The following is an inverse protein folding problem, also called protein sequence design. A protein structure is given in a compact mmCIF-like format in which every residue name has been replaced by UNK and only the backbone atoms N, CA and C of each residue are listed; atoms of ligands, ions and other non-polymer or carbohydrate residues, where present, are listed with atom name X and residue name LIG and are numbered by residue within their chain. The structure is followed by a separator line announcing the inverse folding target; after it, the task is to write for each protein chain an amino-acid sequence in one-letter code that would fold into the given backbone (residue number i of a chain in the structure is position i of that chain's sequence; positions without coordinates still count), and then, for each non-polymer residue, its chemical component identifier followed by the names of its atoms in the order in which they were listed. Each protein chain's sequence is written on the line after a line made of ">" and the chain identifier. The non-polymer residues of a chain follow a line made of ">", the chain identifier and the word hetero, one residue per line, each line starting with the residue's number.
data_IF_691108892950
#
_entry.id   IF_691108892950
#
_cell.length_a   1.000
_cell.length_b   1.000
_cell.length_c   1.000
_cell.angle_alpha   90.00
_cell.angle_beta   90.00
_cell.angle_gamma   90.00
#
_symmetry.space_group_name_H-M   'P 1'
#
loop_
_entity.id
_entity.type
_entity.pdbx_description
1 polymer ?
#
# COMPACT_ATOMS: atom_id res chain seq x y z
N UNK A 1 0.89 -8.87 26.77
CA UNK A 1 0.94 -7.84 26.03
C UNK A 1 2.50 -6.92 25.29
N UNK A 2 2.63 -6.58 24.14
CA UNK A 2 3.84 -6.01 23.91
C UNK A 2 4.19 -4.65 24.17
N UNK A 3 5.64 -4.53 24.34
CA UNK A 3 6.05 -3.30 25.00
C UNK A 3 5.01 -2.16 23.84
N UNK A 4 4.96 -0.84 24.92
CA UNK A 4 4.60 0.21 24.24
C UNK A 4 5.06 0.53 22.66
N UNK A 5 6.65 0.90 22.09
CA UNK A 5 7.03 0.84 21.58
C UNK A 5 6.59 0.06 19.94
N UNK A 6 6.12 -1.08 20.26
CA UNK A 6 6.30 -2.21 19.28
C UNK A 6 4.62 -2.11 18.90
N UNK A 7 3.70 -1.13 19.61
CA UNK A 7 2.46 -1.76 19.01
C UNK A 7 2.51 -0.89 17.64
N UNK A 8 1.59 -1.92 16.71
CA UNK A 8 1.23 -0.74 15.87
C UNK A 8 -0.43 -0.33 15.90
N UNK A 9 -0.86 0.93 15.41
CA UNK A 9 -1.66 1.70 15.46
C UNK A 9 -2.96 1.18 15.96
N UNK A 10 -3.44 0.35 15.12
CA UNK A 10 -4.64 -0.31 15.52
C UNK A 10 -4.54 -1.39 16.92
N UNK A 11 -3.75 -1.66 17.46
CA UNK A 11 -3.14 -2.15 18.36
C UNK A 11 -3.63 -0.94 19.28
N UNK A 12 -2.64 0.08 19.47
CA UNK A 12 -3.22 1.43 20.08
C UNK A 12 -4.62 2.16 20.55
N UNK A 13 -5.30 1.81 18.92
CA UNK A 13 -6.67 2.16 19.34
C UNK A 13 -7.57 1.34 19.97
N UNK A 14 -7.39 0.04 19.56
CA UNK A 14 -8.00 -0.55 20.31
C UNK A 14 -8.03 -0.49 22.26
N UNK A 15 -6.47 -0.52 22.14
CA UNK A 15 -6.36 0.34 24.16
C UNK A 15 -7.31 1.16 24.25
N UNK A 16 -6.62 2.16 23.69
CA UNK A 16 -7.30 3.48 24.34
C UNK A 16 -8.84 2.81 24.40
N UNK A 17 -9.67 2.80 22.91
CA UNK A 17 -10.84 2.56 23.07
C UNK A 17 -11.53 1.52 23.78
N UNK A 18 -10.85 0.32 24.38
CA UNK A 18 -11.29 -0.46 25.49
C UNK A 18 -10.96 0.19 26.65
N UNK A 19 -9.68 1.20 27.32
CA UNK A 19 -9.62 2.15 28.47
C UNK A 19 -10.44 2.93 28.67
N UNK A 20 -11.37 3.52 27.55
CA UNK A 20 -12.08 4.60 27.51
C UNK A 20 -13.77 4.23 28.26
N UNK A 21 -13.96 2.70 27.74
CA UNK A 21 -15.03 1.91 27.49
C UNK A 21 -15.10 1.75 29.27
N UNK A 22 -13.78 0.97 29.18
CA UNK A 22 -14.14 0.03 30.51
C UNK A 22 -14.27 1.37 31.83
N UNK A 23 -13.20 2.50 31.76
CA UNK A 23 -13.48 3.57 32.79
C UNK A 23 -14.46 4.25 33.10
N UNK A 24 -15.51 4.36 32.07
CA UNK A 24 -16.70 4.97 31.70
C UNK A 24 -17.93 3.65 31.97
N UNK A 25 -17.87 2.44 31.63
CA UNK A 25 -18.62 1.64 31.53
C UNK A 25 -19.98 1.75 30.55
N UNK A 26 -19.40 2.34 29.34
CA UNK A 26 -19.68 2.53 28.18
C UNK A 26 -19.50 1.32 27.17
N UNK A 27 -20.62 1.64 26.06
CA UNK A 27 -20.61 0.77 24.82
C UNK A 27 -19.65 1.41 23.97
N UNK A 28 -19.20 1.06 22.76
CA UNK A 28 -18.09 1.71 21.60
C UNK A 28 -19.19 2.69 20.84
N UNK A 29 -20.86 2.19 20.68
CA UNK A 29 -21.45 2.93 20.31
C UNK A 29 -21.76 4.34 20.92
N UNK A 30 -22.10 4.29 22.47
CA UNK A 30 -21.97 5.83 23.37
C UNK A 30 -20.78 6.53 23.11
N UNK A 31 -19.85 5.81 23.15
CA UNK A 31 -18.50 6.48 22.97
C UNK A 31 -18.13 6.96 20.97
N UNK A 32 -19.28 6.66 20.86
CA UNK A 32 -19.29 7.32 19.23
C UNK A 32 -19.98 8.19 18.97
N UNK A 33 -21.23 8.34 19.91
CA UNK A 33 -21.97 9.24 19.99
C UNK A 33 -21.27 10.54 20.98
N UNK A 34 -20.14 9.87 21.82
CA UNK A 34 -19.64 11.39 22.67
C UNK A 34 -18.53 11.41 21.75
N UNK A 35 -18.08 10.97 20.88
CA UNK A 35 -16.70 11.70 20.12
C UNK A 35 -17.38 12.42 18.94
N UNK A 36 -19.06 12.70 18.55
CA UNK A 36 -19.77 12.79 17.39
C UNK A 36 -19.13 12.28 16.25
N UNK A 37 -19.01 11.17 15.93
CA UNK A 37 -18.29 10.34 15.42
C UNK A 37 -19.60 9.06 15.17
N UNK A 38 -19.73 8.36 14.05
CA UNK A 38 -20.57 6.82 13.28
C UNK A 38 -19.64 6.27 14.32
N UNK A 39 -20.21 4.36 14.52
CA UNK A 39 -19.49 3.94 14.91
C UNK A 39 -18.48 3.01 14.12
N UNK A 40 -18.92 3.12 12.90
CA UNK A 40 -18.21 2.47 11.79
C UNK A 40 -16.89 3.33 12.22
N UNK A 41 -16.98 4.30 12.39
CA UNK A 41 -15.54 5.49 12.32
C UNK A 41 -14.75 4.48 13.42
N UNK A 42 -15.53 4.13 14.83
CA UNK A 42 -15.03 3.75 16.24
C UNK A 42 -14.31 2.17 15.70
N UNK A 43 -15.11 1.59 14.69
CA UNK A 43 -14.78 0.12 14.50
C UNK A 43 -13.60 0.55 13.41
N UNK A 44 -13.44 1.11 12.55
CA UNK A 44 -12.37 1.71 11.13
C UNK A 44 -10.79 2.22 12.10
N UNK A 45 -10.81 2.38 13.13
CA UNK A 45 -10.01 2.94 14.15
C UNK A 45 -9.40 1.83 14.63
N UNK A 46 -10.33 0.79 15.01
CA UNK A 46 -9.78 -0.31 15.96
C UNK A 46 -9.36 -1.53 15.02
N UNK A 47 -9.65 -1.71 13.49
CA UNK A 47 -9.77 -2.43 12.76
C UNK A 47 -8.33 -2.05 11.86
N UNK A 48 -8.69 -1.20 11.52
CA UNK A 48 -7.83 -0.64 9.62
C UNK A 48 -6.94 0.61 10.75
N UNK A 49 -6.70 0.85 11.50
CA UNK A 49 -5.88 1.99 11.90
C UNK A 49 -6.61 3.42 10.81
N UNK A 50 -7.32 3.29 10.81
CA UNK A 50 -7.94 4.20 9.38
C UNK A 50 -9.23 5.37 10.24
N UNK A 51 -8.12 6.56 11.29
CA UNK A 51 -8.88 7.50 10.90
C UNK A 51 -7.91 8.95 11.85
N UNK A 52 -8.54 9.91 11.40
CA UNK A 52 -7.45 11.46 11.89
C UNK A 52 -7.24 11.52 12.85
N UNK A 53 -5.91 12.12 13.24
CA UNK A 53 -5.49 12.63 13.88
C UNK A 53 -6.13 13.12 15.52
N UNK A 54 -6.85 14.40 14.86
CA UNK A 54 -7.79 14.99 15.68
C UNK A 54 -8.90 13.86 16.88
N UNK A 55 -9.16 13.04 15.63
CA UNK A 55 -10.01 12.16 16.78
C UNK A 55 -9.08 10.88 17.78
N UNK A 56 -8.01 10.86 17.23
CA UNK A 56 -6.61 10.27 18.53
C UNK A 56 -6.75 11.03 19.57
N UNK A 57 -6.52 12.07 19.36
CA UNK A 57 -6.27 13.39 20.64
C UNK A 57 -7.51 13.36 21.80
N UNK A 58 -8.53 13.25 20.92
CA UNK A 58 -9.29 13.38 21.24
C UNK A 58 -9.67 11.99 22.84
N UNK A 59 -9.60 10.73 21.95
CA UNK A 59 -9.49 9.41 22.60
C UNK A 59 -8.17 9.83 23.62
N UNK A 60 -7.21 9.82 23.27
CA UNK A 60 -6.44 10.25 24.00
C UNK A 60 -6.50 11.00 25.66
N UNK A 61 -7.20 11.88 25.39
CA UNK A 61 -8.16 12.87 26.88
C UNK A 61 -8.99 12.18 27.07
N UNK A 62 -9.88 11.43 26.90
CA UNK A 62 -10.97 10.61 27.49
C UNK A 62 -9.67 9.62 28.34
N UNK A 63 -8.86 8.72 27.84
CA UNK A 63 -8.29 8.20 27.78
C UNK A 63 -7.11 7.81 28.80
N UNK A 64 -7.18 9.30 29.56
CA UNK A 64 -6.56 10.13 30.45
C UNK A 64 -4.82 9.37 29.82
N UNK A 65 -4.43 9.39 28.71
CA UNK A 65 -3.28 8.80 27.78
C UNK A 65 -2.07 9.79 28.82
N UNK A 66 -0.94 9.15 28.86
CA UNK A 66 0.56 10.00 29.73
C UNK A 66 0.94 10.80 28.21
N UNK A 67 1.89 11.91 28.08
CA UNK A 67 2.34 12.22 27.19
C UNK A 67 3.39 11.43 26.40
N UNK A 68 3.79 10.52 27.10
CA UNK A 68 4.75 9.12 26.65
C UNK A 68 3.45 8.57 25.46
N UNK A 69 2.92 8.13 26.00
CA UNK A 69 1.90 7.27 25.26
C UNK A 69 1.21 7.70 23.93
N UNK A 70 0.89 9.28 24.25
CA UNK A 70 0.41 9.98 22.89
C UNK A 70 1.35 10.06 22.02
N UNK A 71 2.86 10.16 22.61
CA UNK A 71 3.98 10.32 21.23
C UNK A 71 4.38 9.07 20.61
N UNK A 72 4.06 7.74 21.24
CA UNK A 72 4.26 6.55 20.75
C UNK A 72 2.87 6.40 19.89
N UNK A 73 1.91 6.83 19.89
CA UNK A 73 0.71 6.87 18.80
C UNK A 73 0.97 7.42 18.13
N UNK A 74 1.23 8.78 17.98
CA UNK A 74 1.60 9.59 16.85
C UNK A 74 2.40 9.12 16.39
N UNK A 75 3.36 8.43 16.44
CA UNK A 75 4.31 7.41 15.87
C UNK A 75 4.43 6.61 15.19
N UNK A 76 3.46 5.88 15.59
CA UNK A 76 2.78 4.81 14.88
C UNK A 76 1.58 5.20 13.85
N UNK A 77 0.80 6.29 14.38
CA UNK A 77 0.20 6.58 12.81
C UNK A 77 0.89 7.16 11.64
N UNK A 78 1.97 8.32 12.28
CA UNK A 78 2.91 8.57 11.10
C UNK A 78 3.12 7.33 9.93
N UNK A 79 4.01 6.26 10.88
CA UNK A 79 4.30 5.03 10.25
C UNK A 79 3.35 4.28 9.89
N UNK A 80 1.81 4.62 10.13
CA UNK A 80 1.26 3.72 9.20
C UNK A 80 0.54 4.70 7.93
N UNK A 81 0.20 5.88 7.89
CA UNK A 81 0.31 6.91 7.15
C UNK A 81 1.03 6.75 6.38
N UNK A 82 2.61 7.15 5.94
CA UNK A 82 3.41 6.58 4.72
C UNK A 82 3.48 5.51 4.64
N UNK A 83 3.28 4.32 4.92
CA UNK A 83 3.21 3.02 4.79
C UNK A 83 1.73 2.97 3.52
N UNK A 84 0.68 3.80 3.94
CA UNK A 84 -0.15 3.85 2.77
C UNK A 84 0.25 4.81 2.15
N UNK A 85 1.05 5.75 1.83
CA UNK A 85 1.28 6.60 0.84
C UNK A 85 2.10 6.14 -0.19
N UNK A 86 2.88 5.38 0.29
CA UNK A 86 3.72 4.57 -0.68
C UNK A 86 3.53 3.75 -1.44
N UNK A 87 1.93 2.95 -0.40
CA UNK A 87 0.90 1.72 -1.08
C UNK A 87 -0.10 2.43 -1.99
N UNK A 88 -0.32 3.79 -2.51
CA UNK A 88 -0.89 4.58 -2.89
C UNK A 88 -0.15 4.88 -4.38
N UNK A 89 0.88 5.45 -3.93
CA UNK A 89 2.04 5.97 -5.25
C UNK A 89 2.16 4.19 -5.72
N UNK A 90 2.59 3.45 -5.43
CA UNK A 90 2.95 1.88 -5.90
C UNK A 90 1.41 1.18 -6.58
N UNK A 91 0.45 1.41 -6.30
CA UNK A 91 -0.72 1.24 -6.88
C UNK A 91 -1.32 1.78 -7.70
N UNK A 92 -0.47 3.27 -8.09
CA UNK A 92 -0.48 4.35 -9.45
C UNK A 92 0.17 3.74 -9.92
N UNK A 93 1.36 3.29 -9.94
CA UNK A 93 2.37 2.72 -10.65
C UNK A 93 1.43 1.61 -11.11
N UNK A 94 1.64 1.11 -10.98
CA UNK A 94 1.45 -0.77 -11.38
C UNK A 94 -0.19 -0.56 -12.00
N UNK A 95 -0.66 0.18 -12.35
CA UNK A 95 -1.84 0.85 -12.88
C UNK A 95 -1.69 1.30 -14.42
N UNK A 96 -0.47 2.40 -13.92
CA UNK A 96 -0.01 2.96 -15.05
C UNK A 96 1.24 1.49 -16.06
N UNK A 97 1.80 0.99 -15.59
CA UNK A 97 2.38 -0.48 -16.04
C UNK A 97 1.58 -1.25 -16.67
N UNK A 98 0.39 -1.67 -16.13
CA UNK A 98 -1.05 -2.54 -16.57
C UNK A 98 -1.43 -2.07 -18.25
N UNK A 99 -1.67 -0.63 -17.83
CA UNK A 99 -2.00 0.35 -19.37
C UNK A 99 -1.38 0.31 -20.07
N UNK A 100 0.12 0.38 -19.99
CA UNK A 100 1.22 0.00 -20.79
C UNK A 100 1.15 -1.06 -21.48
N UNK A 101 1.56 -2.10 -20.51
CA UNK A 101 1.05 -3.58 -21.26
C UNK A 101 0.27 -4.07 -22.08
N UNK A 102 -0.95 -3.35 -21.89
CA UNK A 102 -2.47 -3.45 -22.45
C UNK A 102 -2.21 -2.84 -23.99
N UNK A 103 -1.58 -1.48 -23.58
CA UNK A 103 -1.07 -0.91 -25.05
C UNK A 103 -0.20 -2.20 -25.98
N UNK A 104 0.84 -2.25 -25.40
CA UNK A 104 1.68 -3.07 -26.12
C UNK A 104 1.00 -4.46 -26.57
N UNK A 105 0.01 -5.07 -25.86
CA UNK A 105 -0.50 -6.25 -26.53
C UNK A 105 -1.76 -5.72 -27.69
N UNK A 106 -2.20 -4.74 -27.78
CA UNK A 106 -3.07 -4.18 -28.76
C UNK A 106 -2.49 -3.60 -29.46
N UNK A 107 -1.26 -3.43 -29.78
CA UNK A 107 0.11 -3.03 -30.70
C UNK A 107 0.81 -4.35 -31.19
N UNK A 108 0.82 -5.37 -30.59
CA UNK A 108 1.78 -6.66 -31.39
C UNK A 108 0.30 -7.04 -31.91
N UNK A 109 -0.83 -7.60 -31.80
CA UNK A 109 -2.06 -7.74 -32.25
C UNK A 109 -2.33 -7.13 -33.52
N UNK A 110 -2.39 -5.88 -33.70
CA UNK A 110 -2.34 -4.87 -34.41
C UNK A 110 -1.06 -5.43 -35.98
N UNK A 111 0.36 -5.41 -35.45
CA UNK A 111 1.49 -5.76 -35.95
C UNK A 111 1.15 -7.19 -37.00
N UNK A 112 0.54 -7.85 -35.56
CA UNK A 112 0.54 -9.23 -36.18
C UNK A 112 -0.62 -9.50 -37.16
N UNK A 113 -1.66 -8.81 -37.20
CA UNK A 113 -2.64 -8.80 -37.77
C UNK A 113 -2.41 -7.98 -39.31
N UNK A 114 -1.81 -7.17 -39.67
CA UNK A 114 -1.39 -6.45 -40.61
C UNK A 114 0.02 -7.43 -40.93
N UNK A 115 0.31 -8.39 -40.72
CA UNK A 115 1.38 -9.00 -41.28
C UNK A 115 3.01 -8.46 -40.98
N UNK A 116 2.81 -7.02 -40.51
CA UNK A 116 4.24 -6.75 -40.64
C UNK A 116 5.42 -7.11 -39.99
N UNK A 117 5.01 -7.81 -38.76
CA UNK A 117 5.91 -9.22 -37.52
C UNK A 117 6.78 -10.08 -39.34
N UNK A 118 5.81 -10.22 -39.93
CA UNK A 118 6.72 -11.17 -41.00
C UNK A 118 7.10 -10.67 -42.02
N UNK A 119 6.60 -9.07 -42.44
CA UNK A 119 7.27 -8.43 -42.97
C UNK A 119 9.04 -7.65 -42.48
N UNK A 120 8.77 -7.77 -41.11
CA UNK A 120 10.27 -7.04 -40.50
C UNK A 120 10.92 -8.40 -41.04
N UNK A 121 10.11 -9.17 -39.95
CA UNK A 121 10.99 -10.99 -40.27
C UNK A 121 12.35 -11.55 -41.42
N UNK A 122 11.16 -10.85 -42.90
CA UNK A 122 11.46 -10.88 -44.28
C UNK A 122 12.62 -10.13 -44.43
N UNK A 123 12.24 -8.52 -44.27
CA UNK A 123 13.61 -7.67 -44.21
C UNK A 123 14.67 -7.80 -43.39
N UNK A 124 14.89 -8.54 -41.94
CA UNK A 124 15.76 -8.81 -41.13
C UNK A 124 16.33 -10.10 -41.97
N UNK A 125 15.96 -11.04 -42.39
CA UNK A 125 16.76 -11.78 -42.87
C UNK A 125 18.32 -11.64 -43.57
N UNK A 126 17.99 -10.63 -44.55
CA UNK A 126 19.23 -9.86 -44.99
C UNK A 126 20.18 -8.79 -44.47
N UNK A 127 19.77 -8.52 -42.90
CA UNK A 127 20.04 -7.98 -42.20
C UNK A 127 20.55 -7.58 -40.13
N UNK A 128 21.31 -8.32 -40.51
CA UNK A 128 21.43 -9.42 -38.48
C UNK A 128 21.59 -7.79 -37.92
N UNK A 129 20.90 -6.85 -37.06
CA UNK A 129 20.90 -5.56 -36.47
C UNK A 129 21.84 -5.97 -35.20
N UNK A 130 22.90 -5.03 -35.03
CA UNK A 130 24.07 -4.92 -33.88
C UNK A 130 23.57 -5.73 -32.32
N UNK A 131 22.47 -5.13 -31.80
CA UNK A 131 21.75 -5.61 -30.84
C UNK A 131 20.85 -7.37 -30.83
N UNK A 132 21.21 -7.74 -31.60
CA UNK A 132 20.66 -9.46 -31.78
C UNK A 132 21.88 -9.86 -31.98
N UNK A 133 22.79 -9.00 -32.43
CA UNK A 133 24.41 -10.14 -32.57
C UNK A 133 24.36 -9.93 -31.00
N UNK A 134 24.34 -9.09 -29.97
CA UNK A 134 24.68 -8.69 -28.45
C UNK A 134 23.71 -9.66 -27.43
N UNK A 135 22.73 -9.82 -28.13
CA UNK A 135 21.61 -10.81 -27.39
C UNK A 135 21.66 -12.04 -27.55
N UNK A 136 22.66 -12.53 -28.96
CA UNK A 136 22.91 -13.96 -29.02
C UNK A 136 23.79 -14.36 -28.33
N UNK A 137 25.16 -13.73 -28.34
CA UNK A 137 26.16 -13.34 -27.51
C UNK A 137 26.02 -13.63 -25.89
N UNK A 138 25.28 -12.76 -25.51
CA UNK A 138 24.99 -13.19 -24.17
C UNK A 138 24.54 -14.28 -23.62
N UNK A 139 23.13 -14.85 -24.57
CA UNK A 139 22.51 -16.13 -24.27
C UNK A 139 23.86 -16.97 -24.31
N UNK A 140 24.24 -17.21 -25.70
CA UNK A 140 25.39 -18.40 -25.74
C UNK A 140 26.55 -18.31 -24.67
N UNK A 141 26.80 -16.65 -23.82
CA UNK A 141 27.85 -17.05 -23.12
C UNK A 141 26.90 -17.21 -21.34
N UNK A 142 25.40 -17.10 -21.22
CA UNK A 142 24.90 -18.16 -20.11
C UNK A 142 24.72 -19.49 -20.32
N UNK A 143 24.78 -19.94 -20.95
CA UNK A 143 24.71 -21.58 -20.90
C UNK A 143 25.99 -22.07 -21.43
N UNK A 144 27.39 -21.07 -21.00
CA UNK A 144 28.56 -21.92 -20.85
C UNK A 144 29.34 -21.63 -19.43
N UNK A 145 28.11 -20.89 -18.60
CA UNK A 145 28.21 -21.20 -17.05
C UNK A 145 27.22 -21.06 -16.32
N UNK A 146 26.42 -22.29 -16.99
CA UNK A 146 25.67 -23.41 -16.14
C UNK A 146 26.34 -25.14 -16.29
#
# INVERSE_FOLDING_TARGET
>A
MPPAEERDFAAWMRLLIRRVCEKERITRGVLATRLEVSEETVLRAIYKGKVGFPLVLRLCRLAKATPEEVSAIEFAWLKTREGRVQASALRRSMSIVRTLMEEVDKMEEFLRKKGLFDEYARKRKGRLHPLHRRAKEELERGDQHS
#
